data_IF_919112310571
#
_entry.id   IF_919112310571
#
_cell.length_a   1.000
_cell.length_b   1.000
_cell.length_c   1.000
_cell.angle_alpha   90.00
_cell.angle_beta   90.00
_cell.angle_gamma   90.00
#
_symmetry.space_group_name_H-M   'P 1'
#
loop_
_entity.id
_entity.type
_entity.pdbx_description
1 polymer ?
#
# COMPACT_ATOMS: atom_id res chain seq x y z
N UNK A 1 20.26 2.81 16.62
CA UNK A 1 20.34 2.96 15.69
C UNK A 1 20.93 1.95 14.25
N UNK A 2 21.54 1.29 14.78
CA UNK A 2 22.49 0.43 13.84
C UNK A 2 21.88 -0.71 13.30
N UNK A 3 20.78 -0.90 13.68
CA UNK A 3 20.43 -2.49 13.39
C UNK A 3 19.43 -2.82 11.86
N UNK A 4 18.61 -1.47 11.90
CA UNK A 4 17.96 -1.67 11.36
C UNK A 4 18.42 -1.19 9.97
N UNK A 5 19.11 -0.39 9.99
CA UNK A 5 20.28 -0.21 8.34
C UNK A 5 20.84 -1.21 7.80
N UNK A 6 21.22 -2.60 8.84
CA UNK A 6 21.36 -3.60 8.56
C UNK A 6 20.74 -4.54 7.72
N UNK A 7 19.40 -4.72 8.45
CA UNK A 7 18.31 -5.40 8.39
C UNK A 7 18.00 -4.73 6.44
N UNK A 8 17.97 -3.56 6.23
CA UNK A 8 17.69 -3.50 4.88
C UNK A 8 18.76 -3.42 4.10
N UNK A 9 20.16 -3.61 4.58
CA UNK A 9 20.86 -4.03 3.73
C UNK A 9 21.35 -5.72 3.50
N UNK A 10 20.21 -6.38 4.35
CA UNK A 10 20.63 -7.48 3.68
C UNK A 10 19.39 -8.02 3.19
N UNK A 11 18.25 -7.38 2.72
CA UNK A 11 17.28 -7.41 1.56
C UNK A 11 18.12 -7.01 0.49
N UNK A 12 18.91 -6.53 0.07
CA UNK A 12 19.85 -6.64 -1.04
C UNK A 12 20.66 -7.63 -1.35
N UNK A 13 20.39 -9.14 -1.22
CA UNK A 13 21.18 -10.43 -1.75
C UNK A 13 20.07 -11.17 -2.05
N UNK A 14 19.85 -10.90 -3.45
CA UNK A 14 20.17 -11.93 -4.75
C UNK A 14 19.38 -11.62 -5.69
N UNK A 15 20.16 -11.21 -6.53
CA UNK A 15 20.17 -10.84 -8.31
C UNK A 15 18.95 -11.59 -8.96
N UNK A 16 17.69 -11.16 -8.32
CA UNK A 16 16.58 -11.11 -9.15
C UNK A 16 16.15 -9.76 -9.62
N UNK A 17 16.16 -8.89 -10.85
CA UNK A 17 15.85 -7.94 -10.44
C UNK A 17 14.16 -7.65 -9.29
N UNK A 18 13.97 -7.25 -8.36
CA UNK A 18 13.23 -6.73 -8.17
C UNK A 18 12.00 -5.96 -9.08
N UNK A 19 11.23 -6.32 -9.72
CA UNK A 19 10.12 -6.05 -10.85
C UNK A 19 9.64 -5.18 -9.89
N UNK A 20 10.14 -3.66 -9.78
CA UNK A 20 9.26 -2.62 -9.04
C UNK A 20 8.48 -2.11 -10.55
N UNK A 21 6.81 -2.18 -9.78
CA UNK A 21 5.72 -1.68 -10.84
C UNK A 21 5.47 -0.60 -10.30
N UNK A 22 5.86 0.57 -11.15
CA UNK A 22 4.65 1.67 -11.47
C UNK A 22 3.58 2.08 -11.79
N UNK A 23 2.46 2.32 -11.27
CA UNK A 23 1.63 3.21 -12.05
C UNK A 23 1.10 4.13 -11.76
N UNK A 24 0.17 5.18 -12.32
CA UNK A 24 -0.85 6.13 -12.08
C UNK A 24 -2.31 5.48 -11.97
N UNK A 25 -2.90 6.38 -11.29
CA UNK A 25 -4.75 5.98 -11.70
C UNK A 25 -5.81 6.92 -10.88
N UNK A 26 -6.49 7.29 -11.33
CA UNK A 26 -7.19 8.55 -10.83
C UNK A 26 -8.57 7.96 -10.24
N UNK A 27 -8.66 8.73 -9.39
CA UNK A 27 -9.71 8.72 -8.05
C UNK A 27 -10.72 9.80 -8.18
N UNK A 28 -11.89 10.26 -8.88
CA UNK A 28 -12.67 11.19 -9.19
C UNK A 28 -11.30 12.33 -10.46
N UNK A 29 -11.65 13.32 -9.91
CA UNK A 29 -10.71 14.01 -11.06
C UNK A 29 -9.41 14.32 -10.28
N UNK A 30 -8.86 13.54 -9.45
CA UNK A 30 -7.10 13.47 -8.92
C UNK A 30 -6.66 12.52 -9.18
N UNK A 31 -5.12 12.75 -9.65
CA UNK A 31 -4.62 11.73 -10.02
C UNK A 31 -3.22 11.31 -9.11
N UNK A 32 -3.26 9.95 -8.54
CA UNK A 32 -2.66 9.09 -8.04
C UNK A 32 -1.32 8.55 -8.44
N UNK A 33 -0.62 8.29 -7.10
CA UNK A 33 0.90 7.30 -8.26
C UNK A 33 0.75 6.32 -7.43
N UNK A 34 0.90 5.27 -7.85
CA UNK A 34 1.84 3.92 -6.72
C UNK A 34 2.91 3.23 -7.25
N UNK A 35 3.60 2.60 -6.21
CA UNK A 35 4.57 2.02 -6.94
C UNK A 35 4.54 0.22 -5.76
N UNK A 36 5.12 -0.49 -6.48
CA UNK A 36 4.95 -2.09 -5.72
C UNK A 36 5.88 -3.03 -5.78
N UNK A 37 6.36 -3.49 -4.83
CA UNK A 37 7.12 -4.86 -4.93
C UNK A 37 6.68 -5.81 -4.37
N UNK A 38 6.56 -7.53 -5.65
CA UNK A 38 5.75 -8.11 -5.32
C UNK A 38 7.18 -9.56 -5.06
N UNK A 39 6.61 -9.50 -3.90
CA UNK A 39 7.76 -10.78 -3.69
C UNK A 39 6.96 -12.12 -3.21
N UNK A 40 7.42 -13.37 -2.99
CA UNK A 40 6.73 -14.65 -2.89
C UNK A 40 5.30 -15.07 -2.03
N UNK A 41 5.76 -14.21 -0.78
CA UNK A 41 5.33 -14.31 0.34
C UNK A 41 4.79 -12.77 0.75
N UNK A 42 5.18 -11.98 0.06
CA UNK A 42 4.53 -10.34 0.70
C UNK A 42 4.58 -9.49 -0.33
N UNK A 43 3.65 -8.79 -0.60
CA UNK A 43 3.58 -7.28 -1.44
C UNK A 43 4.04 -5.58 -0.57
N UNK A 44 4.75 -5.32 -1.29
CA UNK A 44 5.21 -4.06 -0.93
C UNK A 44 4.47 -3.16 -1.56
N UNK A 45 3.29 -2.28 -1.14
CA UNK A 45 2.63 -0.87 -2.12
C UNK A 45 2.42 0.21 -1.27
N UNK A 46 3.20 1.09 -1.87
CA UNK A 46 2.79 2.61 -1.55
C UNK A 46 1.80 2.72 -2.61
N UNK A 47 0.43 3.98 -2.45
CA UNK A 47 -0.11 4.38 -3.05
C UNK A 47 -0.23 5.84 -2.77
N UNK A 48 0.24 7.05 -3.37
CA UNK A 48 -0.50 8.69 -3.00
C UNK A 48 -0.38 9.56 -3.61
N UNK A 49 0.32 10.91 -3.39
CA UNK A 49 0.68 12.22 -4.39
C UNK A 49 1.70 12.59 -4.61
N UNK A 50 2.66 12.58 -3.65
CA UNK A 50 3.80 13.17 -3.43
C UNK A 50 4.81 12.50 -3.17
N UNK A 51 4.92 10.87 -3.23
CA UNK A 51 5.54 9.87 -3.11
C UNK A 51 6.90 10.11 -1.91
N UNK A 52 6.06 10.42 -0.31
CA UNK A 52 6.58 10.22 0.17
C UNK A 52 5.47 9.67 0.89
N UNK A 53 6.90 8.75 1.54
CA UNK A 53 6.36 7.63 2.52
C UNK A 53 5.51 8.23 3.76
N UNK A 54 4.57 8.43 4.39
CA UNK A 54 4.31 9.26 5.75
C UNK A 54 3.71 8.08 6.45
N UNK A 55 2.74 7.18 6.10
CA UNK A 55 2.08 6.33 7.18
C UNK A 55 2.31 5.00 6.47
N UNK A 56 2.61 4.18 7.42
CA UNK A 56 2.65 2.82 7.10
C UNK A 56 1.70 1.06 8.06
N UNK A 57 1.02 0.82 7.12
CA UNK A 57 0.68 -0.38 7.89
C UNK A 57 0.71 -1.76 7.31
N UNK A 58 0.59 -2.41 7.74
CA UNK A 58 0.91 -4.71 7.62
C UNK A 58 -0.56 -4.77 7.63
N UNK A 59 -0.88 -5.92 6.94
CA UNK A 59 -2.21 -6.64 7.05
C UNK A 59 -1.68 -8.43 6.50
N UNK A 60 -2.14 -9.27 7.30
CA UNK A 60 -2.42 -10.68 6.61
C UNK A 60 -3.75 -11.01 6.72
N UNK A 61 -4.49 -11.43 6.37
CA UNK A 61 -6.16 -12.02 6.09
C UNK A 61 -6.83 -10.67 6.65
N UNK A 62 -7.27 -11.06 7.45
CA UNK A 62 -8.30 -9.96 8.57
C UNK A 62 -7.49 -9.30 9.75
N UNK A 63 -6.60 -9.51 9.70
CA UNK A 63 -5.41 -8.73 10.72
C UNK A 63 -4.42 -7.20 10.28
N UNK A 64 -4.64 -6.18 10.75
CA UNK A 64 -4.26 -5.31 10.24
C UNK A 64 -3.08 -4.36 11.86
N UNK A 65 -2.49 -3.70 11.07
CA UNK A 65 -1.65 -2.90 12.26
C UNK A 65 -0.82 -1.85 11.41
N UNK A 66 -1.34 -0.61 12.09
CA UNK A 66 -0.57 0.56 11.75
C UNK A 66 0.64 0.29 12.91
N UNK A 67 1.91 0.59 11.43
CA UNK A 67 3.11 0.41 11.67
C UNK A 67 4.15 1.80 12.24
N UNK A 68 4.14 2.92 11.46
CA UNK A 68 4.77 4.35 11.86
C UNK A 68 3.67 5.64 10.77
N UNK A 69 3.63 6.53 11.23
CA UNK A 69 3.08 7.83 11.01
C UNK A 69 1.61 8.12 11.81
N UNK A 70 1.60 9.26 11.87
CA UNK A 70 0.38 9.74 12.20
C UNK A 70 -1.19 10.49 11.46
N UNK A 71 -1.31 9.39 11.16
CA UNK A 71 -2.94 9.50 10.76
C UNK A 71 -3.76 10.12 11.54
N UNK A 72 -4.87 11.31 11.46
CA UNK A 72 -5.77 11.47 12.35
C UNK A 72 -6.89 9.88 12.25
N UNK A 73 -7.42 10.44 13.33
CA UNK A 73 -8.08 9.14 13.95
C UNK A 73 -8.96 8.46 12.89
N UNK A 74 -10.16 9.46 11.96
CA UNK A 74 -10.77 9.17 11.39
C UNK A 74 -10.29 8.52 9.99
N UNK A 75 -8.81 8.65 9.57
CA UNK A 75 -8.31 8.21 8.91
C UNK A 75 -7.68 6.75 9.12
N UNK A 76 -7.29 6.80 10.48
CA UNK A 76 -6.42 5.73 10.92
C UNK A 76 -7.51 4.80 10.69
N UNK A 77 -8.64 4.46 10.59
CA UNK A 77 -9.77 3.39 10.82
C UNK A 77 -9.99 3.18 9.05
N UNK A 78 -10.11 4.37 8.10
CA UNK A 78 -10.17 4.16 6.62
C UNK A 78 -8.75 2.72 6.03
N UNK A 79 -7.81 3.61 6.63
CA UNK A 79 -6.51 2.60 6.15
C UNK A 79 -6.59 1.31 6.75
N UNK A 80 -6.70 1.28 7.86
CA UNK A 80 -6.98 -0.08 8.07
C UNK A 80 -7.93 -0.98 7.59
N UNK A 81 -8.84 -0.40 7.50
CA UNK A 81 -9.84 -0.92 6.62
C UNK A 81 -9.13 -1.35 4.99
N UNK A 82 -8.61 -0.02 4.38
CA UNK A 82 -8.60 -0.44 3.20
C UNK A 82 -7.08 -1.54 3.32
N UNK A 83 -6.14 -1.80 4.33
CA UNK A 83 -5.48 -2.23 3.95
C UNK A 83 -5.45 -3.98 4.23
N UNK A 84 -6.51 -4.43 4.87
CA UNK A 84 -7.14 -5.67 5.14
C UNK A 84 -7.91 -5.62 4.02
N UNK A 85 -8.52 -4.88 3.06
CA UNK A 85 -8.99 -5.65 1.80
C UNK A 85 -8.22 -5.49 0.99
N UNK A 86 -7.02 -4.99 0.62
CA UNK A 86 -5.78 -5.15 -0.45
C UNK A 86 -5.00 -6.52 0.14
N UNK A 87 -4.44 -6.95 1.12
CA UNK A 87 -4.40 -7.87 2.07
C UNK A 87 -5.22 -9.21 1.18
N UNK A 88 -6.77 -9.08 1.57
CA UNK A 88 -7.90 -10.16 0.78
C UNK A 88 -7.58 -10.39 -0.59
N UNK A 89 -6.55 -9.14 -1.39
CA UNK A 89 -6.57 -9.67 -2.85
C UNK A 89 -4.78 -10.34 -3.03
N UNK A 90 -4.47 -10.51 -2.12
CA UNK A 90 -3.32 -11.22 -2.75
C UNK A 90 -2.88 -13.00 -1.98
N UNK A 91 -4.22 -13.41 -2.08
CA UNK A 91 -4.38 -14.77 -1.37
C UNK A 91 -3.35 -15.45 -0.98
N UNK A 92 -3.42 -14.51 0.89
CA UNK A 92 -2.70 -15.08 2.19
C UNK A 92 -1.11 -14.47 2.26
N UNK A 93 -1.17 -13.73 0.85
CA UNK A 93 0.37 -12.90 1.47
C UNK A 93 0.56 -11.37 2.20
N UNK A 94 1.29 -11.31 2.83
CA UNK A 94 1.61 -10.11 3.70
C UNK A 94 1.19 -8.80 2.81
N UNK A 95 0.26 -8.03 3.28
CA UNK A 95 0.61 -6.73 2.58
C UNK A 95 1.28 -5.58 3.65
N UNK A 96 2.44 -5.08 2.95
CA UNK A 96 2.81 -3.37 3.61
C UNK A 96 2.03 -2.59 2.50
N UNK A 97 1.21 -1.97 3.17
CA UNK A 97 0.68 -0.78 2.40
C UNK A 97 1.25 0.71 3.50
N UNK A 98 1.78 1.64 2.27
CA UNK A 98 2.36 3.44 2.73
C UNK A 98 1.71 4.17 1.73
N UNK A 99 0.97 4.98 2.50
CA UNK A 99 0.75 6.63 1.90
C UNK A 99 0.70 7.77 2.49
N UNK A 100 0.87 8.87 1.46
CA UNK A 100 0.61 10.08 2.13
C UNK A 100 -0.54 10.68 2.50
N UNK A 101 -1.52 9.77 2.26
CA UNK A 101 -2.90 10.13 2.54
C UNK A 101 -3.60 10.23 3.96
N UNK A 102 -4.09 11.48 4.46
CA UNK A 102 -4.75 10.94 5.85
C UNK A 102 -4.05 11.73 6.49
N UNK A 103 -2.76 12.56 6.33
CA UNK A 103 -1.94 13.53 7.09
C UNK A 103 -1.97 15.04 7.13
N UNK A 104 -2.80 15.62 6.04
CA UNK A 104 -3.35 16.46 5.86
C UNK A 104 -4.75 17.01 6.27
N UNK A 105 -5.33 18.09 6.97
CA UNK A 105 -6.68 18.43 6.89
C UNK A 105 -7.61 18.24 5.75
N UNK A 106 -7.37 16.73 4.94
CA UNK A 106 -8.43 16.32 4.09
C UNK A 106 -9.57 16.23 4.49
N UNK A 107 -10.82 16.92 4.12
CA UNK A 107 -12.00 16.65 4.04
C UNK A 107 -12.50 15.17 3.40
N UNK A 108 -11.93 14.62 3.16
CA UNK A 108 -12.01 13.43 2.50
C UNK A 108 -11.85 11.86 2.98
N UNK A 109 -12.25 12.02 4.34
CA UNK A 109 -12.01 11.20 5.50
C UNK A 109 -14.05 10.32 4.92
N UNK A 110 -14.41 10.91 4.16
CA UNK A 110 -15.45 10.14 3.43
C UNK A 110 -15.11 8.50 3.20
N UNK A 111 -16.33 7.26 3.67
CA UNK A 111 -16.58 6.41 3.01
C UNK A 111 -16.08 6.12 1.76
N UNK A 112 -17.41 6.90 1.13
CA UNK A 112 -17.02 7.19 -0.39
C UNK A 112 -15.83 7.00 -1.23
N UNK A 113 -15.07 8.04 -0.35
CA UNK A 113 -13.32 8.47 -1.49
C UNK A 113 -12.49 7.06 -1.09
N UNK A 114 -12.81 6.58 -0.06
CA UNK A 114 -12.21 5.78 0.42
C UNK A 114 -12.31 4.10 -0.27
N UNK A 115 -13.91 4.23 -0.22
CA UNK A 115 -14.04 3.04 -1.65
C UNK A 115 -13.71 3.44 -3.17
N UNK A 116 -13.86 4.65 -3.27
CA UNK A 116 -13.27 4.65 -4.68
C UNK A 116 -11.74 4.41 -5.18
N UNK A 117 -10.94 4.95 -3.85
CA UNK A 117 -9.62 4.81 -4.08
C UNK A 117 -9.43 3.59 -3.97
N UNK A 118 -9.68 2.62 -3.04
CA UNK A 118 -9.54 1.07 -3.19
C UNK A 118 -10.32 0.47 -4.67
N UNK A 119 -11.38 0.71 -5.19
CA UNK A 119 -11.53 0.45 -6.35
C UNK A 119 -10.68 0.80 -7.70
N UNK A 120 -10.51 2.04 -7.64
CA UNK A 120 -9.38 2.14 -8.47
C UNK A 120 -8.37 1.68 -8.54
N UNK A 121 -8.00 1.43 -7.41
CA UNK A 121 -6.33 0.74 -7.10
C UNK A 121 -5.92 -0.64 -7.53
N UNK A 122 -7.37 -1.42 -6.78
CA UNK A 122 -7.76 -3.18 -7.05
C UNK A 122 -7.89 -3.42 -9.13
N UNK A 123 -8.83 -2.16 -9.95
CA UNK A 123 -8.31 -2.10 -11.13
C UNK A 123 -7.09 -2.42 -11.39
N UNK A 124 -6.19 -2.02 -11.27
CA UNK A 124 -4.83 -1.56 -11.66
C UNK A 124 -3.88 -2.99 -10.94
N UNK A 125 -4.24 -2.74 -9.55
CA UNK A 125 -4.24 -4.62 -9.25
C UNK A 125 -4.35 -5.72 -10.45
N UNK A 126 -5.46 -5.47 -10.67
CA UNK A 126 -5.94 -6.18 -11.66
C UNK A 126 -5.90 -6.87 -13.26
N UNK A 127 -5.37 -5.34 -13.65
CA UNK A 127 -4.74 -5.24 -14.70
C UNK A 127 -2.97 -6.23 -14.91
N UNK A 128 -2.23 -5.84 -13.35
CA UNK A 128 -1.07 -6.49 -13.27
C UNK A 128 -1.25 -7.73 -12.47
N UNK A 129 -2.06 -8.52 -12.68
CA UNK A 129 -1.96 -9.86 -11.66
C UNK A 129 -1.06 -10.85 -12.06
N UNK A 130 -0.57 -10.99 -13.24
CA UNK A 130 0.94 -11.41 -13.17
C UNK A 130 1.76 -11.03 -12.50
N UNK A 131 2.20 -9.70 -12.61
CA UNK A 131 3.17 -9.28 -11.53
C UNK A 131 2.94 -10.07 -10.21
N UNK A 132 1.59 -9.47 -9.90
CA UNK A 132 1.58 -9.81 -8.37
C UNK A 132 1.48 -11.35 -8.11
N UNK A 133 1.24 -12.05 -9.35
CA UNK A 133 1.28 -13.50 -9.13
C UNK A 133 0.15 -13.89 -8.33
N UNK A 134 -0.78 -13.55 -8.61
CA UNK A 134 -2.62 -13.50 -8.04
C UNK A 134 -2.97 -14.07 -9.52
N UNK A 135 -3.56 -15.43 -9.19
CA UNK A 135 -4.44 -16.24 -10.57
C UNK A 135 -5.67 -15.73 -10.30
#
# INVERSE_FOLDING_TARGET
MTEVSSAIQSLNLNSEASHKLRFKFRVLEEEFEAEAIALKECVVLWAGRRRISEILFFALGELSLHISGDPTPNHLIFLQQLTVKLAKLFNGKQVYFSTDLGTDNFDKAEPLYWKKFFDSLKTQIDLHKEFFRIN
#
